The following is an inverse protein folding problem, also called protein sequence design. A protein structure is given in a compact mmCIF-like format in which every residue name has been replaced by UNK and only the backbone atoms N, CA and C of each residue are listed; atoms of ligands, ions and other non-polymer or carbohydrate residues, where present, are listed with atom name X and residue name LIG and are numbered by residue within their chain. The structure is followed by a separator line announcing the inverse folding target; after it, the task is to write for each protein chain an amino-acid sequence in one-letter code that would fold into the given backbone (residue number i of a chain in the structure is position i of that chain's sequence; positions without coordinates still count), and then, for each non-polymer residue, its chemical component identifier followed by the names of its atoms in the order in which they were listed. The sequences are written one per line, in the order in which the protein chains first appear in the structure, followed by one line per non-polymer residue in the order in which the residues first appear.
data_IF_437339751681
#
_entry.id   IF_437339751681
#
_cell.length_a   1.000
_cell.length_b   1.000
_cell.length_c   1.000
_cell.angle_alpha   90.00
_cell.angle_beta   90.00
_cell.angle_gamma   90.00
#
_symmetry.space_group_name_H-M   'P 1'
#
loop_
_entity.id
_entity.type
_entity.pdbx_description
1 polymer ?
#
# COMPACT_ATOMS: atom_id res chain seq x y z
N UNK A 1 -11.41 2.88 -12.49
CA UNK A 1 -11.49 2.07 -10.57
C UNK A 1 -10.73 3.15 -9.83
N UNK A 2 -11.78 2.97 -8.63
CA UNK A 2 -11.15 4.02 -7.23
C UNK A 2 -10.94 3.16 -6.22
N UNK A 3 -9.97 2.98 -5.47
CA UNK A 3 -10.21 2.53 -4.20
C UNK A 3 -9.53 3.34 -2.91
N UNK A 4 -9.49 3.01 -1.89
CA UNK A 4 -8.73 3.40 -0.91
C UNK A 4 -8.30 2.69 0.28
N UNK A 5 -7.05 3.12 0.78
CA UNK A 5 -6.29 2.36 1.55
C UNK A 5 -5.50 1.29 0.84
N UNK A 6 -5.40 -0.20 1.08
CA UNK A 6 -5.48 -1.27 0.29
C UNK A 6 -6.34 -1.52 -0.90
N UNK A 7 -7.34 -0.88 -0.86
CA UNK A 7 -8.01 -0.91 -2.34
C UNK A 7 -7.45 0.50 -3.58
N UNK A 8 -6.94 1.19 -2.80
CA UNK A 8 -5.70 2.24 -3.26
C UNK A 8 -4.58 1.69 -4.12
N UNK A 9 -4.10 0.72 -3.47
CA UNK A 9 -2.66 0.25 -4.15
C UNK A 9 -3.06 -1.13 -5.22
N UNK A 10 -4.61 -1.54 -5.25
CA UNK A 10 -4.81 -2.65 -6.21
C UNK A 10 -5.66 -2.06 -7.27
N UNK A 11 -6.04 -0.67 -6.89
CA UNK A 11 -6.15 0.61 -8.25
C UNK A 11 -5.50 0.82 -9.30
N UNK A 12 -4.38 0.71 -8.90
CA UNK A 12 -3.12 0.62 -9.38
C UNK A 12 -2.61 -0.17 -10.51
N UNK A 13 -3.18 -1.01 -10.93
CA UNK A 13 -2.91 -2.21 -11.88
C UNK A 13 -3.25 -1.75 -13.06
N UNK A 14 -2.16 -1.45 -14.02
CA UNK A 14 -1.80 -0.17 -15.24
C UNK A 14 -2.84 -1.27 -16.44
N UNK A 15 -3.03 -2.65 -16.56
CA UNK A 15 -2.93 -3.41 -17.64
C UNK A 15 -4.64 -3.64 -17.49
N UNK A 16 -5.98 -2.80 -17.17
CA UNK A 16 -6.94 -3.67 -16.85
C UNK A 16 -7.65 -2.28 -16.69
N UNK A 17 -7.19 -0.96 -16.23
CA UNK A 17 -7.89 0.31 -15.89
C UNK A 17 -7.44 1.33 -16.59
N UNK A 18 -8.52 2.03 -17.84
CA UNK A 18 -7.54 3.27 -17.96
C UNK A 18 -8.04 4.91 -17.42
N UNK A 19 -8.87 4.36 -15.86
CA UNK A 19 -8.38 5.60 -15.42
C UNK A 19 -8.56 5.31 -13.90
N UNK A 20 -7.76 6.18 -13.17
CA UNK A 20 -7.40 5.39 -11.98
C UNK A 20 -7.87 6.39 -11.24
N UNK A 21 -8.29 6.31 -9.44
CA UNK A 21 -8.05 7.00 -8.59
C UNK A 21 -7.58 6.17 -7.36
N UNK A 22 -6.38 6.52 -6.89
CA UNK A 22 -6.43 6.31 -5.15
C UNK A 22 -6.51 6.82 -4.61
N UNK A 23 -7.13 6.55 -3.27
CA UNK A 23 -7.44 7.63 -1.94
C UNK A 23 -6.41 6.90 -1.07
N UNK A 24 -5.78 7.63 -0.25
CA UNK A 24 -4.46 7.23 0.86
C UNK A 24 -4.18 6.01 0.34
N UNK A 25 -3.86 5.64 -1.01
CA UNK A 25 -3.23 4.27 -0.99
C UNK A 25 -2.00 3.59 -0.38
N UNK A 26 -2.11 2.34 0.68
CA UNK A 26 -1.61 1.98 1.74
C UNK A 26 -0.75 1.14 0.57
N UNK A 27 0.68 0.67 2.00
CA UNK A 27 1.89 -0.34 1.10
C UNK A 27 2.20 0.02 -0.45
N UNK A 28 2.04 0.93 -1.01
CA UNK A 28 2.77 1.01 -2.02
C UNK A 28 4.53 0.67 -2.40
N UNK A 29 5.09 1.26 -1.29
CA UNK A 29 6.33 1.19 -1.24
C UNK A 29 6.66 0.06 0.14
N UNK A 30 8.07 -0.70 -0.24
CA UNK A 30 8.51 -0.72 1.35
C UNK A 30 9.19 -0.03 1.79
N UNK A 31 9.28 0.58 2.99
CA UNK A 31 9.61 1.52 4.17
C UNK A 31 10.47 0.15 4.93
N UNK A 32 11.96 0.71 5.26
CA UNK A 32 12.37 0.24 6.19
C UNK A 32 11.93 0.11 7.97
N UNK A 33 10.21 1.17 8.25
CA UNK A 33 9.57 1.42 9.39
C UNK A 33 8.41 0.99 9.16
N UNK A 34 8.07 0.06 7.81
CA UNK A 34 6.60 -0.80 7.90
C UNK A 34 6.14 -1.17 8.90
N UNK A 35 4.50 -1.09 9.12
CA UNK A 35 3.64 -2.11 9.99
C UNK A 35 4.83 -2.43 11.06
N UNK A 36 5.31 -1.44 11.81
CA UNK A 36 5.71 -2.30 13.70
C UNK A 36 6.85 -2.11 13.63
N UNK A 37 8.16 -1.84 12.45
CA UNK A 37 9.35 -2.19 13.04
C UNK A 37 9.20 -1.15 14.78
N UNK A 38 9.04 -0.08 14.20
CA UNK A 38 9.21 0.96 15.21
C UNK A 38 8.01 0.26 16.29
N UNK A 39 6.80 -0.60 16.18
CA UNK A 39 6.28 -0.97 17.26
C UNK A 39 6.59 -2.32 17.79
N UNK A 40 5.41 -2.96 18.22
CA UNK A 40 5.44 -4.47 18.69
C UNK A 40 5.25 -5.75 17.95
N UNK A 41 4.67 -5.00 16.47
CA UNK A 41 3.98 -6.18 15.67
C UNK A 41 5.45 -7.79 15.27
N UNK A 42 6.12 -7.16 14.88
CA UNK A 42 7.02 -7.98 14.45
C UNK A 42 7.73 -8.99 16.14
N UNK A 43 7.59 -8.36 17.19
CA UNK A 43 8.27 -8.72 17.95
C UNK A 43 6.40 -9.90 18.10
N UNK A 44 5.84 -9.41 18.24
CA UNK A 44 4.50 -9.79 18.30
C UNK A 44 4.30 -11.22 18.01
N UNK A 45 5.12 -11.92 16.51
CA UNK A 45 4.53 -12.31 15.18
C UNK A 45 5.78 -13.32 15.95
N UNK A 46 6.57 -13.01 16.41
CA UNK A 46 7.77 -13.92 17.23
C UNK A 46 7.44 -14.47 18.52
N UNK A 47 6.49 -14.09 19.28
CA UNK A 47 6.02 -14.75 20.26
C UNK A 47 4.73 -15.69 20.08
N UNK A 48 4.21 -15.17 18.59
CA UNK A 48 3.23 -16.36 18.31
C UNK A 48 3.55 -17.69 17.55
N UNK A 49 3.07 -18.84 18.54
CA UNK A 49 3.61 -20.21 18.22
C UNK A 49 2.55 -21.20 17.23
N UNK A 50 1.41 -20.58 17.23
CA UNK A 50 -0.27 -21.01 16.60
C UNK A 50 -1.07 -19.71 15.99
N UNK A 51 -1.83 -20.23 14.66
CA UNK A 51 -2.44 -19.33 13.95
C UNK A 51 -3.27 -18.74 14.79
N UNK A 52 -4.37 -19.47 15.33
CA UNK A 52 -5.45 -19.40 16.77
C UNK A 52 -4.97 -18.09 17.66
N UNK A 53 -3.91 -17.95 17.77
CA UNK A 53 -3.23 -17.04 18.76
C UNK A 53 -3.14 -15.01 17.48
N UNK A 54 -3.07 -15.59 16.74
CA UNK A 54 -3.52 -14.42 16.04
C UNK A 54 -5.03 -13.78 15.55
N UNK A 55 -5.66 -14.79 15.81
CA UNK A 55 -7.22 -14.45 15.55
C UNK A 55 -7.77 -13.78 16.72
N UNK A 56 -7.37 -13.22 17.50
CA UNK A 56 -7.96 -12.71 18.85
C UNK A 56 -8.29 -11.06 18.64
N UNK A 57 -9.09 -10.54 18.21
CA UNK A 57 -9.36 -8.73 18.37
C UNK A 57 -8.26 -7.71 17.42
N UNK A 58 -9.04 -6.50 17.18
CA UNK A 58 -8.60 -5.44 16.72
C UNK A 58 -7.00 -5.28 17.39
N UNK A 59 -6.29 -5.43 18.23
CA UNK A 59 -4.80 -5.33 18.56
C UNK A 59 -4.24 -6.33 17.93
N UNK A 60 -4.59 -7.01 17.30
CA UNK A 60 -4.02 -7.84 16.53
C UNK A 60 -3.82 -7.31 14.91
N UNK A 61 -4.52 -6.11 14.99
CA UNK A 61 -4.49 -5.82 12.91
C UNK A 61 -3.04 -5.84 12.44
N UNK A 62 -2.14 -5.30 12.98
CA UNK A 62 -0.57 -5.24 12.43
C UNK A 62 -0.03 -6.28 12.30
N UNK A 63 0.05 -7.29 13.09
CA UNK A 63 0.68 -8.85 13.08
C UNK A 63 -0.05 -9.51 11.53
N UNK A 64 -1.36 -9.63 11.89
CA UNK A 64 -2.28 -10.42 10.76
C UNK A 64 -1.96 -9.44 9.13
N UNK A 65 -2.20 -8.22 9.02
CA UNK A 65 -1.40 -7.58 8.05
C UNK A 65 -0.26 -8.46 7.44
N UNK A 66 0.78 -8.22 8.44
CA UNK A 66 2.53 -8.72 8.43
C UNK A 66 2.46 -9.87 7.73
N UNK A 67 1.42 -11.01 8.33
CA UNK A 67 1.23 -12.37 7.80
C UNK A 67 0.90 -12.53 6.43
N UNK A 68 -0.22 -11.85 6.23
CA UNK A 68 -0.83 -11.80 4.81
C UNK A 68 -0.09 -11.06 3.31
N UNK A 69 0.53 -10.18 4.28
CA UNK A 69 1.46 -9.27 2.78
C UNK A 69 2.59 -10.85 2.98
N UNK A 70 2.92 -11.06 3.93
CA UNK A 70 4.81 -12.18 4.00
C UNK A 70 3.67 -13.26 3.04
N UNK A 71 2.65 -13.76 3.19
CA UNK A 71 2.17 -14.94 2.03
C UNK A 71 1.99 -14.42 1.01
N UNK A 72 1.56 -13.27 0.39
CA UNK A 72 1.25 -12.97 -0.86
C UNK A 72 2.81 -12.33 -1.72
N UNK A 73 3.32 -12.34 -1.14
CA UNK A 73 4.99 -11.68 -1.23
C UNK A 73 6.01 -12.88 -1.12
N UNK A 74 6.04 -13.42 -0.28
CA UNK A 74 7.33 -14.05 -0.07
C UNK A 74 6.95 -15.83 0.80
N UNK A 75 5.93 -16.18 0.23
CA UNK A 75 5.65 -17.86 0.72
C UNK A 75 6.48 -18.37 0.89
N UNK A 76 6.44 -19.37 2.13
CA UNK A 76 6.95 -20.41 2.27
C UNK A 76 6.74 -21.76 3.00
N UNK A 77 6.25 -22.92 2.34
CA UNK A 77 5.51 -23.51 3.17
C UNK A 77 6.19 -24.15 4.33
N UNK A 78 7.23 -24.45 4.61
CA UNK A 78 8.70 -24.89 5.05
C UNK A 78 8.69 -24.21 6.41
N UNK A 79 7.85 -23.21 6.84
CA UNK A 79 7.62 -22.20 8.05
C UNK A 79 6.30 -21.94 8.50
N UNK A 80 5.89 -23.21 9.36
CA UNK A 80 4.53 -23.14 9.57
C UNK A 80 4.71 -22.24 11.05
N UNK A 81 4.13 -21.29 12.07
CA UNK A 81 2.52 -21.44 11.16
C UNK A 81 2.02 -20.73 10.51
N UNK A 82 3.25 -19.09 10.18
CA UNK A 82 2.76 -18.48 9.09
C UNK A 82 3.14 -18.99 7.62
N UNK A 83 3.53 -19.79 7.45
CA UNK A 83 4.03 -19.80 5.63
C UNK A 83 4.43 -19.26 4.91
N UNK A 84 5.38 -18.22 5.92
CA UNK A 84 6.12 -16.98 5.17
C UNK A 84 7.07 -17.11 5.45
N UNK A 85 8.48 -16.41 4.78
CA UNK A 85 9.26 -15.55 5.14
C UNK A 85 9.31 -14.24 5.62
N UNK A 86 9.83 -13.64 6.27
CA UNK A 86 9.77 -12.66 7.50
C UNK A 86 10.93 -11.61 6.91
N UNK A 87 10.88 -9.93 6.55
CA UNK A 87 11.96 -9.71 6.58
C UNK A 87 12.60 -9.27 7.65
N UNK A 88 11.91 -9.21 8.68
CA UNK A 88 12.60 -8.86 10.09
C UNK A 88 12.09 -10.05 11.21
N UNK A 89 13.16 -10.27 12.11
CA UNK A 89 13.08 -10.99 12.69
C UNK A 89 13.57 -10.96 14.25
N UNK A 90 13.29 -11.21 15.48
CA UNK A 90 13.62 -10.72 16.59
C UNK A 90 14.61 -11.63 17.42
N UNK A 91 15.54 -11.87 17.90
CA UNK A 91 16.68 -12.77 18.36
C UNK A 91 17.09 -12.15 19.88
N UNK A 92 16.83 -12.60 20.79
CA UNK A 92 16.96 -11.41 22.22
C UNK A 92 17.03 -10.62 22.18
N UNK A 93 16.06 -9.71 21.78
CA UNK A 93 15.86 -8.30 21.78
C UNK A 93 16.73 -7.57 20.20
N UNK A 94 17.24 -8.09 19.70
CA UNK A 94 18.25 -7.84 18.65
C UNK A 94 17.21 -7.78 17.41
N UNK A 95 16.92 -7.11 16.87
CA UNK A 95 16.51 -6.84 15.38
C UNK A 95 17.51 -7.27 14.30
N UNK A 96 16.63 -8.44 13.80
CA UNK A 96 17.54 -9.56 12.62
C UNK A 96 16.78 -8.83 11.11
N UNK A 97 17.48 -9.00 10.09
CA UNK A 97 16.98 -8.02 8.61
C UNK A 97 17.52 -9.46 7.58
N UNK A 98 16.37 -9.62 7.16
CA UNK A 98 16.57 -10.55 6.50
C UNK A 98 16.42 -10.30 4.96
N UNK A 99 17.86 -9.34 4.34
CA UNK A 99 17.86 -8.55 3.15
C UNK A 99 17.16 -9.27 1.76
N UNK A 100 17.64 -10.61 2.10
CA UNK A 100 16.94 -11.22 0.53
C UNK A 100 15.43 -10.90 0.49
N UNK A 101 15.04 -11.57 1.48
CA UNK A 101 13.07 -11.38 1.68
C UNK A 101 12.64 -9.92 1.58
N UNK A 102 13.46 -9.08 1.91
CA UNK A 102 13.52 -7.60 1.68
C UNK A 102 13.34 -6.80 0.69
N UNK A 103 14.29 -7.51 -0.32
CA UNK A 103 14.39 -7.19 -1.54
C UNK A 103 13.28 -7.69 -2.69
N UNK A 104 12.89 -9.28 -2.17
CA UNK A 104 11.83 -9.51 -2.81
C UNK A 104 10.77 -8.81 -2.85
N UNK A 105 10.49 -8.41 -1.30
CA UNK A 105 9.41 -7.21 -1.00
C UNK A 105 9.21 -5.80 -1.76
N UNK A 106 10.62 -5.80 -1.84
CA UNK A 106 10.69 -4.16 -2.75
C UNK A 106 10.26 -4.06 -4.24
N UNK A 107 10.88 -5.67 -4.89
CA UNK A 107 10.56 -5.53 -6.24
C UNK A 107 8.66 -6.17 -5.95
N UNK A 108 8.24 -6.69 -5.65
CA UNK A 108 6.87 -6.83 -5.71
C UNK A 108 5.97 -5.70 -4.84
N UNK A 109 6.37 -5.13 -4.40
CA UNK A 109 5.51 -3.44 -4.19
C UNK A 109 5.14 -2.65 -5.72
N UNK A 110 4.30 -1.78 -5.34
CA UNK A 110 3.97 -0.77 -6.60
C UNK A 110 5.01 0.05 -6.95
N UNK A 111 5.63 0.79 -6.29
CA UNK A 111 6.88 1.59 -6.14
C UNK A 111 8.06 0.40 -7.21
N UNK A 112 8.50 -0.85 -6.94
CA UNK A 112 9.72 -1.50 -7.52
C UNK A 112 9.15 -2.29 -8.78
N UNK A 113 7.68 -2.36 -8.88
CA UNK A 113 7.07 -2.66 -10.12
C UNK A 113 6.71 -2.04 -11.44
N UNK A 114 6.77 -0.40 -11.01
CA UNK A 114 6.62 0.76 -11.85
C UNK A 114 7.77 0.61 -13.04
N UNK A 115 9.02 -0.27 -12.83
CA UNK A 115 10.21 -0.17 -14.15
C UNK A 115 9.66 -1.32 -15.00
N UNK A 116 8.37 -2.35 -14.27
CA UNK A 116 8.25 -3.25 -15.95
C UNK A 116 7.05 -3.03 -16.17
N UNK A 117 6.54 -2.03 -15.74
CA UNK A 117 4.88 -1.46 -16.50
C UNK A 117 4.70 0.07 -17.08
N UNK A 118 5.97 0.98 -17.40
CA UNK A 118 6.40 1.85 -18.07
C UNK A 118 5.49 2.44 -19.08
N UNK A 119 5.12 1.21 -20.36
CA UNK A 119 4.50 1.26 -21.06
C UNK A 119 2.87 1.34 -21.14
N UNK A 120 2.52 0.53 -19.97
CA UNK A 120 1.34 0.55 -19.72
C UNK A 120 0.75 1.40 -18.65
N UNK A 121 1.61 2.18 -18.07
CA UNK A 121 1.30 3.45 -17.15
C UNK A 121 1.32 4.62 -17.88
N UNK A 122 1.86 4.60 -19.19
CA UNK A 122 1.97 5.54 -20.17
C UNK A 122 0.26 5.68 -21.32
N UNK A 123 -0.12 4.46 -21.13
CA UNK A 123 -1.80 4.46 -21.30
C UNK A 123 -2.54 4.94 -20.74
N UNK A 124 -2.76 4.97 -19.50
CA UNK A 124 -3.39 5.29 -18.36
C UNK A 124 -3.57 6.89 -19.03
N UNK A 125 -5.29 7.11 -19.17
CA UNK A 125 -5.79 8.27 -19.74
C UNK A 125 -5.56 9.41 -18.62
N UNK A 126 -5.90 8.90 -17.13
CA UNK A 126 -5.66 9.79 -15.85
C UNK A 126 -5.26 9.21 -14.81
N UNK A 127 -4.70 9.20 -14.10
CA UNK A 127 -3.80 8.69 -12.72
C UNK A 127 -4.21 9.52 -12.16
N UNK A 128 -4.88 9.66 -10.80
CA UNK A 128 -4.78 10.40 -9.78
C UNK A 128 -4.47 9.81 -8.51
N UNK A 129 -3.42 9.68 -7.19
CA UNK A 129 -3.86 9.73 -6.03
C UNK A 129 -3.59 10.94 -4.98
N UNK A 130 -4.54 10.65 -4.07
CA UNK A 130 -4.30 11.37 -2.65
C UNK A 130 -4.36 10.69 -1.43
N UNK A 131 -3.60 11.99 -0.79
CA UNK A 131 -3.50 11.21 0.62
C UNK A 131 -3.32 12.47 2.01
N UNK A 132 -4.00 11.99 2.94
CA UNK A 132 -4.20 12.86 3.88
C UNK A 132 -2.46 13.06 4.87
N UNK A 133 -2.38 14.37 5.11
CA UNK A 133 -1.16 15.18 5.59
C UNK A 133 -1.14 14.78 7.66
N UNK A 134 -2.50 14.72 7.75
CA UNK A 134 -2.02 13.88 9.10
C UNK A 134 -2.73 12.14 9.18
N UNK A 135 -2.25 11.62 8.30
CA UNK A 135 -2.06 9.86 8.32
C UNK A 135 -1.87 9.74 9.36
N UNK A 136 -2.71 9.24 10.23
CA UNK A 136 -2.45 7.79 11.40
C UNK A 136 -1.32 6.53 10.81
N UNK A 137 -1.53 6.04 9.97
CA UNK A 137 -0.56 5.33 9.20
C UNK A 137 0.75 6.08 8.25
N UNK A 138 2.02 6.20 9.17
CA UNK A 138 3.15 7.22 8.95
C UNK A 138 3.30 6.82 7.34
N UNK A 139 3.64 5.66 7.13
CA UNK A 139 4.15 5.24 5.65
C UNK A 139 3.20 5.45 4.42
N UNK A 140 2.04 5.65 4.24
CA UNK A 140 1.24 6.78 3.29
C UNK A 140 1.81 7.69 2.59
N UNK A 141 1.86 8.32 3.43
CA UNK A 141 2.50 10.20 2.82
C UNK A 141 3.76 9.69 2.24
N UNK A 142 4.56 9.08 2.51
CA UNK A 142 5.88 9.07 2.47
C UNK A 142 6.06 8.42 0.98
N UNK A 143 5.25 6.51 0.93
CA UNK A 143 5.11 6.26 -0.27
C UNK A 143 4.58 6.77 -1.11
N UNK A 144 3.48 7.66 -1.45
CA UNK A 144 2.78 8.11 -2.11
C UNK A 144 3.53 9.09 -2.41
N UNK A 145 4.45 10.02 -2.07
CA UNK A 145 5.30 11.22 -2.67
C UNK A 145 6.05 10.58 -3.18
N UNK A 146 7.05 9.48 -3.16
CA UNK A 146 8.04 8.38 -3.85
C UNK A 146 7.34 7.94 -4.62
N UNK A 147 6.00 7.60 -4.51
CA UNK A 147 5.65 7.00 -5.58
C UNK A 147 5.21 7.94 -7.19
N UNK A 148 4.90 8.73 -6.54
CA UNK A 148 4.62 10.57 -7.45
C UNK A 148 5.90 10.69 -8.17
N UNK A 149 7.01 11.24 -7.55
CA UNK A 149 8.08 11.31 -7.50
C UNK A 149 8.62 10.68 -8.85
N UNK A 150 8.82 9.04 -8.79
CA UNK A 150 9.00 7.84 -9.61
C UNK A 150 8.62 7.90 -10.88
N UNK A 151 7.12 8.57 -10.82
CA UNK A 151 6.00 8.43 -12.08
C UNK A 151 6.74 9.86 -13.02
N UNK A 152 6.84 11.10 -12.06
CA UNK A 152 7.32 11.80 -12.89
C UNK A 152 8.61 11.96 -13.57
N UNK A 153 9.93 11.32 -12.72
CA UNK A 153 10.84 11.03 -13.26
C UNK A 153 10.95 9.69 -14.68
N UNK A 154 9.68 9.30 -14.67
CA UNK A 154 9.83 8.30 -16.17
C UNK A 154 8.67 8.98 -17.09
N UNK A 155 8.65 10.17 -16.74
CA UNK A 155 7.79 11.07 -17.72
C UNK A 155 6.25 10.59 -17.53
N UNK A 156 5.42 9.81 -16.18
CA UNK A 156 4.35 9.30 -16.71
C UNK A 156 3.44 10.79 -15.92
N UNK A 157 2.25 11.19 -16.47
CA UNK A 157 2.07 12.08 -16.57
C UNK A 157 0.25 11.48 -15.26
N UNK A 158 0.45 12.09 -14.26
CA UNK A 158 -0.75 11.80 -13.04
C UNK A 158 -1.11 13.21 -12.30
N UNK A 159 -1.99 13.13 -11.28
CA UNK A 159 -2.06 14.31 -10.30
C UNK A 159 -1.93 13.18 -8.85
N UNK A 160 -1.50 14.45 -8.13
CA UNK A 160 -0.45 13.57 -6.66
C UNK A 160 -1.21 15.30 -5.90
N UNK A 161 -1.64 15.14 -4.92
CA UNK A 161 -2.43 15.58 -3.83
C UNK A 161 -2.48 15.37 -2.44
N UNK A 162 -2.13 16.24 -1.50
CA UNK A 162 -2.07 16.35 -0.07
C UNK A 162 -3.30 16.83 0.47
N UNK A 163 -4.44 16.57 1.37
CA UNK A 163 -4.81 17.39 1.75
C UNK A 163 -4.40 17.32 3.51
N UNK A 164 -5.44 18.05 4.10
CA UNK A 164 -5.34 18.63 5.66
C UNK A 164 -6.53 17.80 5.47
N UNK A 165 -6.03 16.44 5.87
CA UNK A 165 -6.90 15.81 7.08
C UNK A 165 -5.98 14.26 7.26
N UNK A 166 -6.53 12.88 8.23
CA UNK A 166 -6.96 11.75 8.15
C UNK A 166 -6.82 10.92 7.02
N UNK A 167 -6.30 9.40 7.57
CA UNK A 167 -6.83 8.16 6.58
C UNK A 167 -8.19 8.21 5.68
N UNK A 168 -8.98 8.47 6.85
CA UNK A 168 -10.80 8.34 6.51
C UNK A 168 -11.55 9.32 6.83
N UNK A 169 -11.17 10.17 6.88
CA UNK A 169 -11.71 12.35 7.65
C UNK A 169 -12.16 12.38 5.94
N UNK A 170 -13.15 13.11 5.66
CA UNK A 170 -13.40 13.01 4.20
C UNK A 170 -13.65 12.92 3.21
N UNK A 171 -13.78 11.20 3.36
CA UNK A 171 -13.75 10.23 2.43
C UNK A 171 -15.35 10.72 1.90
N UNK A 172 -16.18 10.13 2.69
CA UNK A 172 -17.88 10.24 2.73
C UNK A 172 -18.59 10.92 2.81
N UNK A 173 -18.07 12.23 3.31
CA UNK A 173 -19.29 13.34 3.90
C UNK A 173 -19.42 13.98 2.33
N UNK A 174 -20.56 14.81 2.67
CA UNK A 174 -21.10 15.60 1.49
C UNK A 174 -19.75 17.15 1.59
N UNK A 175 -19.04 17.29 1.73
CA UNK A 175 -17.30 18.21 1.85
C UNK A 175 -16.25 16.86 1.30
N UNK A 176 -16.70 15.76 1.15
CA UNK A 176 -15.78 15.01 1.17
C UNK A 176 -15.05 14.52 -0.17
N UNK A 177 -13.81 13.75 -0.25
CA UNK A 177 -13.30 13.58 -1.61
C UNK A 177 -13.88 12.50 -2.93
N UNK A 178 -15.22 11.58 -2.25
CA UNK A 178 -15.09 10.92 -2.99
C UNK A 178 -16.40 11.46 -3.96
N UNK A 179 -17.24 12.52 -3.02
CA UNK A 179 -18.32 13.57 -3.94
C UNK A 179 -17.63 14.69 -4.83
N UNK A 180 -16.46 15.44 -4.06
CA UNK A 180 -15.68 17.00 -4.95
C UNK A 180 -14.65 16.23 -5.54
N UNK A 181 -14.13 15.53 -5.42
CA UNK A 181 -12.51 15.02 -5.95
C UNK A 181 -13.02 13.85 -6.86
N UNK A 182 -13.20 13.03 -6.40
CA UNK A 182 -13.21 11.34 -7.36
C UNK A 182 -14.44 11.13 -8.67
N UNK A 183 -15.37 11.62 -8.07
CA UNK A 183 -16.20 11.34 -8.73
C UNK A 183 -16.49 12.67 -10.20
N UNK A 184 -16.10 13.83 -9.92
CA UNK A 184 -16.11 14.95 -10.85
C UNK A 184 -14.59 14.73 -11.93
N UNK A 185 -13.61 13.71 -11.45
CA UNK A 185 -12.06 13.52 -11.96
C UNK A 185 -12.36 12.01 -12.91
N UNK A 186 -13.42 11.16 -12.92
CA UNK A 186 -14.25 10.21 -13.73
C UNK A 186 -14.87 10.84 -14.38
N UNK A 187 -16.07 11.79 -14.04
CA UNK A 187 -16.84 12.38 -15.47
C UNK A 187 -16.45 13.37 -16.14
N UNK A 188 -14.74 14.05 -16.03
CA UNK A 188 -14.19 14.28 -17.02
C UNK A 188 -12.93 13.32 -18.00
N UNK A 189 -12.65 11.96 -17.46
CA UNK A 189 -11.98 11.11 -18.21
C UNK A 189 -12.39 10.03 -18.57
N UNK A 190 -13.26 9.37 -18.01
CA UNK A 190 -14.21 8.41 -18.39
C UNK A 190 -15.23 8.95 -20.18
N UNK A 191 -15.08 8.18 -20.67
CA UNK A 191 -16.27 8.21 -21.95
C UNK A 191 -17.32 7.51 -22.01
N UNK A 192 -18.64 7.91 -21.49
CA UNK A 192 -19.68 6.66 -21.28
C UNK A 192 -19.77 7.05 -23.28
N UNK A 193 -19.81 5.15 -23.47
CA UNK A 193 -20.93 5.61 -24.93
C UNK A 193 -21.97 5.68 -24.87
N UNK A 194 -22.69 6.78 -25.55
CA UNK A 194 -24.04 7.20 -25.97
C UNK A 194 -24.91 5.79 -25.90
#
# INVERSE_FOLDING_TARGET
MAGHSMGGQGAITPEVFSTVYALSPATLGVITEEFGIRGNAYRRINEISSREQLITGRDEFEPNAIVAMGRAYTPNLDKPPYYTNFPYEYENDSLIINYEVLNVRKQKSVIGMVDYHIENLKKIKALKLDWGRNEDTEHIPTTCLRFSKKLENLGINHYAEEYIGDHSNKLWTDDGRALNDMFPFFNTYLKFNE
#
